data_IF_460154916217
#
_entry.id   IF_460154916217
#
_cell.length_a   1.000
_cell.length_b   1.000
_cell.length_c   1.000
_cell.angle_alpha   90.00
_cell.angle_beta   90.00
_cell.angle_gamma   90.00
#
_symmetry.space_group_name_H-M   'P 1'
#
loop_
_entity.id
_entity.type
_entity.pdbx_description
1 polymer ?
#
# COMPACT_ATOMS: atom_id res chain seq x y z
N UNK A 1 -2.97 -7.70 4.69
CA UNK A 1 -1.39 -8.43 4.35
C UNK A 1 -0.29 -8.11 3.18
N UNK A 2 -1.31 -8.34 1.76
CA UNK A 2 -0.97 -7.39 0.45
C UNK A 2 -0.39 -5.96 0.30
N UNK A 3 -0.61 -5.08 0.94
CA UNK A 3 0.30 -4.16 0.98
C UNK A 3 1.16 -3.96 1.61
N UNK A 4 1.53 -4.66 2.81
CA UNK A 4 3.09 -4.40 3.80
C UNK A 4 4.29 -5.92 2.76
N UNK A 5 3.14 -7.12 2.19
CA UNK A 5 3.79 -8.10 2.06
C UNK A 5 4.42 -8.44 0.67
N UNK A 6 3.33 -7.33 -0.02
CA UNK A 6 4.05 -7.56 -1.92
C UNK A 6 3.83 -5.83 -2.50
N UNK A 7 2.74 -5.24 -2.27
CA UNK A 7 2.72 -4.05 -3.14
C UNK A 7 3.78 -3.17 -3.09
N UNK A 8 3.81 -2.49 -1.33
CA UNK A 8 4.53 -1.74 -0.88
C UNK A 8 5.82 -2.36 -1.60
N UNK A 9 6.58 -3.38 -1.06
CA UNK A 9 7.83 -3.60 -1.19
C UNK A 9 8.57 -3.30 -2.66
N UNK A 10 7.06 -4.04 -3.46
CA UNK A 10 8.02 -4.41 -4.74
C UNK A 10 7.73 -2.88 -5.37
N UNK A 11 6.84 -1.87 -5.29
CA UNK A 11 6.35 -1.09 -5.63
C UNK A 11 8.07 0.02 -5.42
N UNK A 12 8.67 0.12 -4.05
CA UNK A 12 9.94 0.66 -3.43
C UNK A 12 11.05 0.57 -3.81
N UNK A 13 11.00 -0.97 -4.42
CA UNK A 13 11.92 -1.31 -5.20
C UNK A 13 11.91 -0.88 -6.68
N UNK A 14 10.72 -0.92 -6.78
CA UNK A 14 10.48 -0.33 -8.57
C UNK A 14 11.16 0.90 -8.99
N UNK A 15 10.98 1.71 -7.94
CA UNK A 15 10.91 3.51 -7.82
C UNK A 15 12.25 3.52 -7.23
N UNK A 16 13.17 2.63 -7.09
CA UNK A 16 14.93 2.68 -6.14
C UNK A 16 14.56 4.07 -4.91
N UNK A 17 13.52 3.81 -3.75
CA UNK A 17 13.08 4.35 -2.90
C UNK A 17 13.91 4.11 -1.54
N UNK A 18 14.40 4.73 -0.74
CA UNK A 18 15.11 4.65 0.58
C UNK A 18 14.43 4.47 1.46
N UNK A 19 13.82 3.25 1.34
CA UNK A 19 12.82 2.66 2.63
C UNK A 19 13.35 1.09 2.66
N UNK A 20 13.48 0.32 4.20
CA UNK A 20 14.19 -0.32 4.67
C UNK A 20 13.31 -2.06 3.67
N UNK A 21 11.92 -1.77 3.36
CA UNK A 21 11.47 -2.72 2.63
C UNK A 21 12.10 -2.85 1.07
N UNK A 22 13.21 -2.13 0.32
CA UNK A 22 13.05 -1.85 -0.32
C UNK A 22 14.66 -2.98 -0.90
N UNK A 23 14.94 -3.79 0.34
CA UNK A 23 16.25 -4.41 0.84
C UNK A 23 15.70 -5.66 1.80
N UNK A 24 14.67 -5.20 2.19
CA UNK A 24 14.51 -6.85 2.93
C UNK A 24 13.38 -7.76 2.63
N UNK A 25 12.63 -6.82 1.51
CA UNK A 25 11.50 -7.46 0.53
C UNK A 25 10.27 -7.67 1.67
N UNK A 26 10.10 -7.33 2.53
CA UNK A 26 8.97 -7.43 3.58
C UNK A 26 9.25 -5.93 3.94
N UNK A 27 7.62 -5.55 4.96
CA UNK A 27 7.61 -4.48 5.79
C UNK A 27 8.28 -4.46 6.91
N UNK A 28 9.25 -3.44 7.30
CA UNK A 28 9.56 -3.60 8.86
C UNK A 28 8.44 -2.30 9.87
N UNK A 29 7.81 -2.23 9.06
CA UNK A 29 6.90 -1.02 9.56
C UNK A 29 7.45 0.37 10.00
N UNK A 30 8.22 0.71 8.95
CA UNK A 30 8.87 2.22 9.01
C UNK A 30 8.00 3.17 9.34
N UNK A 31 8.79 4.19 9.86
CA UNK A 31 8.37 5.70 10.15
C UNK A 31 8.97 6.43 8.72
N UNK A 32 10.35 6.43 7.74
CA UNK A 32 10.49 7.35 7.48
C UNK A 32 9.62 8.41 6.39
N UNK A 33 10.46 9.09 6.19
CA UNK A 33 9.61 10.30 5.21
C UNK A 33 9.59 9.32 3.89
N UNK A 34 10.18 8.83 3.52
CA UNK A 34 10.29 7.91 1.90
C UNK A 34 9.23 6.88 2.35
N UNK A 35 8.41 6.62 3.23
CA UNK A 35 7.33 5.56 3.22
C UNK A 35 6.37 6.02 2.52
N UNK A 36 5.67 4.66 1.60
CA UNK A 36 4.97 4.77 0.34
C UNK A 36 3.34 4.13 0.70
N UNK A 37 3.57 3.58 1.77
CA UNK A 37 2.52 2.85 2.58
C UNK A 37 2.06 3.58 3.42
N UNK A 38 1.95 4.90 3.35
CA UNK A 38 1.06 5.96 4.83
C UNK A 38 0.05 6.02 5.42
N UNK A 39 -0.77 5.04 4.54
CA UNK A 39 -2.24 5.14 5.31
C UNK A 39 -3.20 4.34 5.53
N UNK A 40 -3.35 3.75 6.32
CA UNK A 40 -4.38 3.00 6.83
C UNK A 40 -5.99 3.76 7.50
N UNK A 41 -7.03 3.11 6.75
CA UNK A 41 -8.33 4.10 7.42
C UNK A 41 -9.10 3.33 7.69
N UNK A 42 -9.91 3.28 8.16
CA UNK A 42 -11.63 2.51 8.44
C UNK A 42 -12.27 3.72 7.64
N UNK A 43 -13.40 3.31 6.94
CA UNK A 43 -14.33 4.25 6.41
C UNK A 43 -15.40 4.25 7.22
N UNK A 44 -16.56 4.49 7.87
CA UNK A 44 -17.92 4.02 8.74
C UNK A 44 -19.04 4.31 7.40
N UNK A 45 -18.69 5.57 6.35
CA UNK A 45 -19.87 6.10 5.98
C UNK A 45 -19.31 6.79 5.12
N UNK A 46 -19.61 7.12 4.03
CA UNK A 46 -19.73 7.80 2.58
C UNK A 46 -20.94 8.80 2.14
N UNK A 47 -20.40 9.54 2.60
CA UNK A 47 -21.13 10.88 2.63
C UNK A 47 -20.77 12.02 1.70
N UNK A 48 -21.21 12.82 0.02
CA UNK A 48 -22.63 12.18 0.22
C UNK A 48 -22.49 11.41 -0.52
N UNK A 49 -23.87 10.57 -1.10
CA UNK A 49 -23.88 9.79 -1.54
C UNK A 49 -23.23 9.36 -2.88
N UNK A 50 -22.39 8.02 -3.17
CA UNK A 50 -21.86 7.83 -4.41
C UNK A 50 -20.09 8.24 -4.36
N UNK A 51 -20.17 9.31 -3.53
CA UNK A 51 -18.33 9.51 -3.55
C UNK A 51 -17.42 8.54 -3.56
N UNK A 52 -17.44 7.39 -2.70
CA UNK A 52 -16.72 6.46 -2.63
C UNK A 52 -16.58 5.30 -3.44
N UNK A 53 -16.21 5.01 -4.05
CA UNK A 53 -16.58 3.34 -4.87
C UNK A 53 -15.57 2.35 -4.38
N UNK A 54 -16.02 1.47 -4.14
CA UNK A 54 -14.83 -0.35 -3.69
C UNK A 54 -15.51 -0.80 -5.25
N UNK A 55 -14.40 -1.69 -5.83
CA UNK A 55 -14.18 -2.32 -6.56
C UNK A 55 -13.39 -3.67 -5.72
N UNK A 56 -13.91 -4.51 -6.11
CA UNK A 56 -13.49 -5.75 -5.36
C UNK A 56 -13.24 -6.97 -6.72
N UNK A 57 -11.73 -7.16 -6.31
CA UNK A 57 -11.20 -8.33 -7.74
C UNK A 57 -10.79 -8.94 -7.15
N UNK A 58 -10.72 -10.50 -7.44
CA UNK A 58 -10.57 -11.82 -7.02
C UNK A 58 -9.33 -12.17 -8.35
N UNK A 59 -8.46 -11.92 -9.10
CA UNK A 59 -7.64 -11.98 -9.79
C UNK A 59 -6.20 -11.05 -9.36
N UNK A 60 -5.48 -11.94 -9.59
CA UNK A 60 -3.49 -11.39 -9.56
C UNK A 60 -3.26 -10.38 -10.27
N UNK A 61 -3.65 -9.18 -10.36
CA UNK A 61 -3.63 -7.84 -11.22
C UNK A 61 -2.53 -7.04 -10.73
N UNK A 62 -1.44 -5.99 -11.19
CA UNK A 62 -0.59 -5.51 -11.00
C UNK A 62 0.39 -6.03 -10.66
N UNK A 63 1.17 -5.15 -9.87
CA UNK A 63 2.66 -5.76 -9.06
C UNK A 63 2.93 -5.24 -7.70
#
# INVERSE_FOLDING_TARGET
LRIKNYAAPTNAMRLDMKTPCTKSSYCEECKGTNRICNSWTITEKSFPKGRTKVVLINEDLGL
#
